data_IF_297343204581
#
_entry.id   IF_297343204581
#
_cell.length_a   1.000
_cell.length_b   1.000
_cell.length_c   1.000
_cell.angle_alpha   90.00
_cell.angle_beta   90.00
_cell.angle_gamma   90.00
#
_symmetry.space_group_name_H-M   'P 1'
#
loop_
_entity.id
_entity.type
_entity.pdbx_description
1 polymer ?
#
# COMPACT_ATOMS: atom_id res chain seq x y z
N UNK A 1 -10.80 11.98 -8.47
CA UNK A 1 -9.62 11.41 -9.08
C UNK A 1 -8.82 10.62 -8.03
N UNK A 2 -8.58 9.48 -8.01
CA UNK A 2 -7.99 8.43 -7.29
C UNK A 2 -6.72 9.21 -7.01
N UNK A 3 -5.86 9.49 -5.64
CA UNK A 3 -4.96 10.20 -4.98
C UNK A 3 -3.87 9.18 -5.05
N UNK A 4 -3.37 9.15 -5.89
CA UNK A 4 -2.27 7.93 -5.90
C UNK A 4 -0.75 8.54 -5.35
N UNK A 5 -0.96 9.84 -4.89
CA UNK A 5 0.25 10.15 -3.76
C UNK A 5 0.48 9.81 -2.47
N UNK A 6 1.23 9.15 -1.84
CA UNK A 6 2.06 8.84 -0.78
C UNK A 6 1.57 9.53 0.45
N UNK A 7 0.52 9.10 0.92
CA UNK A 7 0.05 10.03 2.33
C UNK A 7 1.27 9.19 3.78
N UNK A 8 0.58 9.97 4.75
CA UNK A 8 1.29 8.90 6.11
C UNK A 8 0.61 7.88 6.31
N UNK A 9 -0.53 7.86 6.16
CA UNK A 9 -1.18 6.48 6.43
C UNK A 9 -0.54 5.13 5.19
N UNK A 10 -0.42 5.42 3.96
CA UNK A 10 0.44 4.75 3.35
C UNK A 10 1.99 4.44 3.32
N UNK A 11 1.92 5.23 3.79
CA UNK A 11 3.77 5.40 4.29
C UNK A 11 3.91 4.19 5.90
N UNK A 12 2.95 4.46 6.61
CA UNK A 12 3.26 3.36 7.85
C UNK A 12 2.78 1.98 7.62
N UNK A 13 1.88 2.06 6.47
CA UNK A 13 1.79 0.94 6.05
C UNK A 13 2.29 -0.32 5.63
N UNK A 14 3.20 0.29 5.03
CA UNK A 14 4.49 -0.30 4.21
C UNK A 14 5.56 -0.37 4.99
N UNK A 15 5.69 0.52 6.20
CA UNK A 15 6.70 0.31 7.02
C UNK A 15 6.47 -1.17 7.75
N UNK A 16 5.08 -1.18 8.36
CA UNK A 16 4.56 -2.55 9.38
C UNK A 16 4.36 -3.09 8.32
N UNK A 17 3.97 -3.23 7.02
CA UNK A 17 3.86 -4.21 5.81
C UNK A 17 5.33 -5.31 5.66
N UNK A 18 5.93 -4.16 5.96
CA UNK A 18 7.66 -4.92 6.06
C UNK A 18 8.48 -5.02 7.20
N UNK A 19 7.89 -4.80 8.03
CA UNK A 19 8.73 -5.43 9.40
C UNK A 19 9.65 -4.07 9.55
N UNK A 20 9.69 -2.90 8.99
CA UNK A 20 11.00 -2.03 8.75
C UNK A 20 11.13 -1.64 10.42
N UNK A 21 12.71 -2.00 10.98
CA UNK A 21 13.41 -1.04 12.37
C UNK A 21 13.08 0.41 12.11
N UNK A 22 12.98 0.92 12.70
CA UNK A 22 12.68 2.49 12.83
C UNK A 22 13.93 3.61 12.08
N UNK A 23 15.34 2.85 12.19
CA UNK A 23 16.39 3.16 11.52
C UNK A 23 16.03 2.88 10.35
N UNK A 24 15.53 2.06 9.40
CA UNK A 24 15.50 1.68 7.69
C UNK A 24 14.39 2.43 7.12
N UNK A 25 13.05 2.53 8.51
CA UNK A 25 12.15 3.24 7.82
C UNK A 25 12.56 5.11 7.76
N UNK A 26 13.62 5.36 8.51
CA UNK A 26 13.92 6.58 8.71
C UNK A 26 14.64 6.84 7.42
N UNK A 27 15.81 5.88 7.01
CA UNK A 27 16.43 6.83 6.06
C UNK A 27 15.45 6.53 4.85
N UNK A 28 14.60 5.57 4.54
CA UNK A 28 13.35 5.43 3.92
C UNK A 28 12.82 7.09 3.81
N UNK A 29 12.59 6.96 4.54
CA UNK A 29 11.18 8.52 4.12
C UNK A 29 12.06 9.52 3.98
N UNK A 30 13.62 9.65 4.14
CA UNK A 30 14.47 10.87 3.93
C UNK A 30 14.69 10.81 2.63
N UNK A 31 14.72 9.52 2.04
CA UNK A 31 15.20 9.21 0.59
C UNK A 31 13.56 9.43 -0.15
N UNK A 32 12.73 8.86 0.21
CA UNK A 32 11.79 9.46 -0.90
C UNK A 32 11.37 11.21 -0.94
N UNK A 33 11.52 11.34 0.41
CA UNK A 33 11.20 12.92 0.18
C UNK A 33 12.11 14.19 -0.40
N UNK A 34 13.30 13.44 -0.22
CA UNK A 34 14.48 14.22 -1.60
C UNK A 34 14.83 13.65 -3.00
N UNK A 35 14.35 12.77 -2.83
CA UNK A 35 14.15 11.95 -4.61
C UNK A 35 13.31 11.57 -5.23
N UNK A 36 11.73 11.69 -4.72
CA UNK A 36 10.63 11.08 -5.29
C UNK A 36 9.65 12.15 -4.10
N UNK A 37 10.28 13.52 -4.08
CA UNK A 37 8.98 14.27 -3.24
C UNK A 37 7.41 14.53 -4.06
N UNK A 38 7.73 14.43 -5.47
CA UNK A 38 6.46 14.74 -6.18
C UNK A 38 5.47 13.54 -5.93
N UNK A 39 5.96 12.58 -5.77
CA UNK A 39 5.21 11.69 -5.18
C UNK A 39 4.47 11.40 -4.06
N UNK A 40 5.18 12.10 -3.14
CA UNK A 40 4.36 12.78 -1.95
C UNK A 40 2.92 13.16 -1.51
N UNK A 41 2.17 13.39 -0.76
CA UNK A 41 0.92 14.43 -0.74
C UNK A 41 1.51 15.54 -0.63
N UNK A 42 1.36 16.74 -1.27
CA UNK A 42 1.28 18.10 -1.23
C UNK A 42 1.35 18.28 0.04
N UNK A 43 1.01 18.28 0.95
CA UNK A 43 1.05 18.55 2.30
C UNK A 43 2.21 18.56 3.27
N UNK A 44 3.47 16.94 2.83
CA UNK A 44 4.38 16.69 3.33
C UNK A 44 5.35 17.12 2.41
N UNK A 45 5.25 17.55 1.15
CA UNK A 45 6.82 18.08 -0.06
C UNK A 45 7.62 18.95 0.52
N UNK A 46 6.88 19.87 1.78
CA UNK A 46 7.45 21.38 2.02
C UNK A 46 8.30 21.11 3.29
N UNK A 47 7.58 20.21 4.45
CA UNK A 47 8.15 19.58 5.80
C UNK A 47 8.26 18.33 5.87
N UNK A 48 9.25 17.76 5.92
CA UNK A 48 10.17 16.56 6.22
C UNK A 48 9.74 16.31 7.47
N UNK A 49 9.74 16.79 8.56
CA UNK A 49 9.16 16.93 10.04
C UNK A 49 7.74 16.53 10.46
N UNK A 50 6.45 16.79 8.98
CA UNK A 50 5.50 16.90 9.58
C UNK A 50 5.89 15.03 8.75
N UNK A 51 5.87 14.81 7.60
CA UNK A 51 6.02 13.44 7.29
C UNK A 51 6.37 12.57 8.79
N UNK A 52 7.66 13.10 9.19
CA UNK A 52 7.80 11.63 10.01
C UNK A 52 6.96 11.73 11.03
N UNK A 53 6.51 12.80 11.74
CA UNK A 53 5.42 12.76 12.74
C UNK A 53 4.12 12.07 12.44
N UNK A 54 3.81 12.52 11.47
CA UNK A 54 2.32 11.38 11.00
C UNK A 54 2.44 10.18 10.41
N UNK A 55 3.68 9.82 9.78
CA UNK A 55 3.93 8.66 9.92
C UNK A 55 3.93 7.97 10.96
N UNK A 56 4.95 8.63 12.20
CA UNK A 56 4.83 7.48 13.38
C UNK A 56 3.79 7.01 14.05
N UNK A 57 3.20 8.17 14.06
CA UNK A 57 1.36 8.25 14.47
C UNK A 57 0.94 7.19 14.11
N UNK A 58 1.01 7.00 12.65
CA UNK A 58 -0.25 5.46 11.90
C UNK A 58 1.04 4.29 12.41
N UNK A 59 2.21 4.49 12.28
CA UNK A 59 2.98 3.12 12.88
C UNK A 59 2.48 2.97 13.80
N UNK A 60 2.91 3.98 15.08
CA UNK A 60 2.36 3.19 16.28
C UNK A 60 0.87 2.80 16.18
N UNK A 61 -0.40 3.08 15.69
CA UNK A 61 -1.81 3.00 15.55
C UNK A 61 -1.54 1.65 15.41
N UNK A 62 -0.86 1.33 13.63
CA UNK A 62 -1.04 -0.01 13.45
C UNK A 62 -0.22 -1.39 14.18
N UNK A 63 0.72 -0.99 14.97
CA UNK A 63 1.23 -1.84 15.81
C UNK A 63 0.29 -2.11 17.16
N UNK A 64 0.04 -1.29 17.66
CA UNK A 64 -1.36 -1.27 19.12
C UNK A 64 -2.68 -2.02 18.47
N UNK A 65 -2.91 -1.72 16.77
CA UNK A 65 -4.43 -2.07 16.38
C UNK A 65 -4.75 -3.27 16.61
N UNK A 66 -3.80 -4.95 16.82
CA UNK A 66 -4.53 -5.98 17.33
C UNK A 66 -4.82 -5.89 18.97
N UNK A 67 -4.21 -5.25 19.44
CA UNK A 67 -4.64 -4.76 21.06
C UNK A 67 -5.88 -4.14 20.97
N UNK A 68 -6.27 -3.21 20.47
CA UNK A 68 -7.45 -2.20 20.03
C UNK A 68 -8.52 -3.01 19.52
N UNK A 69 -8.07 -3.90 18.33
CA UNK A 69 -10.05 -4.96 18.08
C UNK A 69 -9.91 -5.56 18.88
N UNK A 70 -9.25 -5.85 20.04
CA UNK A 70 -9.95 -7.16 21.09
C UNK A 70 -10.66 -6.39 21.89
N UNK A 71 -10.28 -5.19 22.81
CA UNK A 71 -11.01 -4.49 23.00
C UNK A 71 -12.42 -3.90 22.48
N UNK A 72 -12.77 -3.88 21.26
CA UNK A 72 -13.56 -3.79 20.67
C UNK A 72 -15.19 -4.56 20.62
N UNK A 73 -15.30 -5.60 21.28
CA UNK A 73 -16.53 -6.38 22.11
C UNK A 73 -16.93 -5.62 23.14
N UNK A 74 -15.93 -5.25 23.95
CA UNK A 74 -16.13 -4.17 25.28
C UNK A 74 -17.00 -2.99 24.95
N UNK A 75 -16.47 -2.37 23.73
CA UNK A 75 -17.20 -0.95 23.15
C UNK A 75 -18.44 -1.09 22.85
N UNK A 76 -18.36 -2.49 22.05
CA UNK A 76 -19.67 -2.63 21.20
C UNK A 76 -21.20 -3.13 22.46
N UNK A 77 -20.69 -3.49 23.37
CA UNK A 77 -21.22 -4.03 24.68
C UNK A 77 -21.66 -2.90 25.32
N UNK A 78 -20.60 -1.75 25.79
CA UNK A 78 -21.30 -0.62 26.37
C UNK A 78 -22.14 0.41 25.41
N UNK A 79 -21.90 0.37 24.10
CA UNK A 79 -23.06 0.88 23.28
C UNK A 79 -24.31 0.24 23.16
N UNK A 80 -24.44 -0.87 22.88
CA UNK A 80 -25.37 -1.39 23.29
C UNK A 80 -26.19 -1.17 24.09
N UNK A 81 -26.02 -1.40 25.24
CA UNK A 81 -26.25 -0.28 26.62
C UNK A 81 -26.83 0.66 26.50
N UNK A 82 -26.38 1.36 25.89
CA UNK A 82 -26.89 2.74 25.71
C UNK A 82 -28.07 3.04 24.36
N UNK A 83 -28.26 2.21 24.09
CA UNK A 83 -29.21 1.69 22.63
C UNK A 83 -29.11 1.97 21.53
N UNK A 84 -27.64 1.95 22.06
CA UNK A 84 -26.78 1.91 20.20
C UNK A 84 -25.99 1.09 20.15
N UNK A 85 -26.20 0.89 18.44
CA UNK A 85 -25.53 -0.21 17.50
C UNK A 85 -24.16 0.27 16.82
N UNK A 86 -23.00 -0.39 16.96
CA UNK A 86 -21.89 -0.06 16.63
C UNK A 86 -21.39 -1.46 15.37
N UNK A 87 -21.49 -0.70 14.12
CA UNK A 87 -21.54 -1.96 12.75
C UNK A 87 -19.68 -2.15 12.83
N UNK A 88 -19.61 -3.49 13.11
CA UNK A 88 -18.03 -3.68 13.51
C UNK A 88 -17.36 -3.54 12.54
N UNK A 89 -18.17 -3.94 11.08
CA UNK A 89 -17.05 -4.01 9.72
C UNK A 89 -16.74 -2.87 9.13
N UNK A 90 -16.79 -1.40 9.90
CA UNK A 90 -16.74 -0.04 9.75
C UNK A 90 -15.26 0.23 10.70
N UNK A 91 -14.45 -0.59 11.53
CA UNK A 91 -14.01 -0.42 12.46
C UNK A 91 -12.62 -1.43 12.33
N UNK A 92 -13.34 -2.96 11.75
CA UNK A 92 -11.98 -3.90 11.85
C UNK A 92 -11.48 -4.04 10.58
N UNK A 93 -12.03 -3.41 9.54
CA UNK A 93 -11.33 -3.07 8.34
C UNK A 93 -9.98 -3.40 8.07
N UNK A 94 -9.52 -3.69 7.51
CA UNK A 94 -7.69 -3.91 7.27
C UNK A 94 -8.63 -2.95 5.27
N UNK A 95 -7.95 -1.32 5.79
CA UNK A 95 -8.06 -0.97 4.25
C UNK A 95 -7.22 -0.78 3.60
N UNK A 96 -6.68 -1.88 2.97
CA UNK A 96 -5.74 -1.91 2.08
C UNK A 96 -6.51 -1.76 0.47
N UNK A 97 -6.36 -1.07 -0.19
CA UNK A 97 -7.11 -0.49 -1.43
C UNK A 97 -5.69 -1.24 -2.71
N UNK A 98 -5.92 -2.02 -3.74
CA UNK A 98 -4.92 -2.24 -4.47
C UNK A 98 -3.87 -1.24 -5.03
N UNK A 99 -3.72 -0.17 -4.59
CA UNK A 99 -2.71 1.15 -4.94
C UNK A 99 -1.43 0.65 -3.82
N UNK A 100 -2.13 0.24 -2.76
CA UNK A 100 -0.94 -0.10 -1.58
C UNK A 100 -0.06 -0.73 -2.23
N UNK A 101 -0.61 -1.64 -3.03
CA UNK A 101 0.47 -3.01 -3.43
C UNK A 101 1.27 -2.26 -4.57
N UNK A 102 1.03 -1.12 -5.42
CA UNK A 102 2.16 -0.31 -6.11
C UNK A 102 3.06 0.21 -5.47
N UNK A 103 2.74 1.05 -4.27
CA UNK A 103 3.00 2.26 -3.55
C UNK A 103 4.11 1.55 -2.86
N UNK A 104 3.56 0.39 -2.33
CA UNK A 104 4.60 -0.76 -1.50
C UNK A 104 6.07 -1.43 -2.31
N UNK A 105 5.35 -1.76 -3.70
CA UNK A 105 6.73 -2.18 -4.54
C UNK A 105 7.55 -1.29 -5.21
N UNK A 106 6.66 -0.10 -5.42
CA UNK A 106 7.92 1.03 -5.78
C UNK A 106 8.70 0.97 -4.99
N UNK A 107 8.47 1.25 -3.50
CA UNK A 107 9.42 1.36 -1.95
C UNK A 107 10.26 0.39 -1.72
N UNK A 108 10.15 -0.92 -2.43
CA UNK A 108 10.35 -1.60 -2.17
C UNK A 108 11.53 -2.09 -3.20
N UNK A 109 11.51 -1.33 -4.71
CA UNK A 109 12.50 -1.51 -5.39
C UNK A 109 13.33 -0.53 -5.13
N UNK A 110 12.79 0.52 -5.12
CA UNK A 110 14.17 1.56 -4.79
C UNK A 110 14.93 2.20 -4.01
N UNK A 111 14.15 1.82 -2.43
CA UNK A 111 14.45 2.07 -1.17
C UNK A 111 15.43 1.20 -0.31
N UNK A 112 14.85 -0.06 -0.67
CA UNK A 112 15.17 -1.28 0.19
C UNK A 112 16.03 -2.22 -0.33
N UNK A 113 17.61 -2.86 0.28
CA UNK A 113 18.39 -3.91 -0.55
C UNK A 113 17.04 -5.15 -0.46
N UNK A 114 17.47 -5.48 -2.06
CA UNK A 114 16.72 -6.64 -2.53
C UNK A 114 17.16 -6.51 -3.65
N UNK A 115 15.99 -6.94 -4.95
CA UNK A 115 16.02 -6.84 -6.24
C UNK A 115 15.14 -6.03 -6.74
N UNK A 116 15.85 -5.54 -8.25
CA UNK A 116 15.44 -4.74 -8.66
C UNK A 116 13.85 -4.69 -9.62
N UNK A 117 13.06 -5.44 -9.23
CA UNK A 117 11.90 -6.05 -9.74
C UNK A 117 11.16 -6.93 -8.44
N UNK A 118 9.66 -7.02 -9.02
CA UNK A 118 9.13 -7.79 -8.13
C UNK A 118 8.50 -9.26 -9.12
N UNK A 119 8.42 -10.44 -8.79
CA UNK A 119 7.91 -11.39 -9.39
C UNK A 119 6.76 -12.12 -8.69
N UNK A 120 5.94 -12.52 -9.77
CA UNK A 120 4.40 -12.24 -9.16
C UNK A 120 3.41 -13.27 -10.01
N UNK A 121 2.23 -14.14 -10.04
CA UNK A 121 1.29 -14.72 -10.51
C UNK A 121 -0.02 -13.25 -10.42
N UNK A 122 -0.41 -12.54 -11.59
CA UNK A 122 -1.56 -11.71 -11.28
C UNK A 122 -2.74 -12.38 -10.68
N UNK A 123 -3.05 -13.42 -10.69
CA UNK A 123 -4.31 -14.23 -9.46
C UNK A 123 -3.49 -13.63 -8.34
N UNK A 124 -2.37 -13.87 -7.92
CA UNK A 124 -1.96 -13.53 -6.61
C UNK A 124 -2.40 -12.37 -5.46
N UNK A 125 -2.07 -11.60 -6.78
CA UNK A 125 -1.98 -9.98 -6.58
C UNK A 125 -3.67 -9.74 -6.11
N UNK A 126 -4.61 -9.76 -7.55
CA UNK A 126 -6.03 -9.93 -7.53
C UNK A 126 -6.37 -10.48 -6.30
N UNK A 127 -5.93 -11.87 -5.39
CA UNK A 127 -6.80 -12.57 -4.75
C UNK A 127 -6.27 -12.18 -3.02
N UNK A 128 -5.45 -11.29 -3.00
CA UNK A 128 -4.64 -10.57 -2.44
C UNK A 128 -5.47 -9.52 -1.45
N UNK A 129 -6.13 -8.47 -2.69
CA UNK A 129 -7.08 -7.64 -2.08
C UNK A 129 -8.90 -7.94 -2.36
N UNK A 130 -8.78 -8.84 -2.62
CA UNK A 130 -10.52 -9.53 -2.21
C UNK A 130 -11.14 -9.32 -3.79
N UNK A 131 -10.15 -9.18 -4.96
CA UNK A 131 -10.86 -9.63 -6.59
C UNK A 131 -10.87 -11.03 -6.99
N UNK A 132 -12.18 -10.80 -7.00
CA UNK A 132 -12.95 -12.35 -7.96
C UNK A 132 -13.10 -12.06 -9.44
N UNK A 133 -12.85 -11.27 -9.73
CA UNK A 133 -13.09 -10.89 -10.82
C UNK A 133 -12.33 -9.71 -11.74
N UNK A 134 -11.78 -10.17 -12.56
CA UNK A 134 -10.55 -9.49 -13.79
C UNK A 134 -11.85 -8.03 -14.73
N UNK A 135 -12.38 -7.14 -14.07
CA UNK A 135 -13.28 -6.45 -14.78
C UNK A 135 -12.48 -5.02 -15.40
N UNK A 136 -13.23 -4.59 -16.66
CA UNK A 136 -12.49 -3.42 -17.24
C UNK A 136 -12.14 -2.28 -16.32
N UNK A 137 -12.73 -2.18 -15.47
CA UNK A 137 -12.37 -1.10 -14.46
C UNK A 137 -11.49 -1.43 -13.72
N UNK A 138 -11.10 -2.70 -12.80
CA UNK A 138 -9.84 -2.92 -12.31
C UNK A 138 -8.77 -2.64 -13.21
N UNK A 139 -8.65 -3.78 -14.84
CA UNK A 139 -7.63 -2.95 -15.52
C UNK A 139 -7.08 -1.54 -15.97
N UNK A 140 -8.08 -0.92 -15.89
CA UNK A 140 -7.66 0.05 -16.04
C UNK A 140 -6.96 1.17 -14.66
N UNK A 141 -7.68 0.62 -13.57
CA UNK A 141 -7.11 0.89 -12.44
C UNK A 141 -5.50 0.56 -11.99
N UNK A 142 -5.79 -0.16 -12.55
CA UNK A 142 -4.15 -1.04 -12.31
C UNK A 142 -2.97 -0.47 -13.24
N UNK A 143 -3.82 -0.14 -14.60
CA UNK A 143 -2.90 0.34 -15.40
C UNK A 143 -2.10 2.16 -14.87
N UNK A 144 -3.60 3.13 -14.56
CA UNK A 144 -3.28 4.30 -14.16
C UNK A 144 -2.52 4.47 -12.91
N UNK A 145 -1.83 3.31 -12.11
CA UNK A 145 -1.45 3.06 -11.35
C UNK A 145 0.00 2.66 -11.97
N UNK A 146 0.47 1.59 -12.58
CA UNK A 146 1.49 1.58 -13.00
C UNK A 146 2.19 3.06 -13.82
N UNK A 147 1.22 3.64 -14.52
CA UNK A 147 1.43 4.74 -15.32
C UNK A 147 1.96 5.38 -14.78
N UNK A 148 1.18 5.67 -13.59
CA UNK A 148 1.79 7.35 -12.34
C UNK A 148 3.01 6.74 -11.52
N UNK A 149 3.44 5.32 -11.10
CA UNK A 149 4.48 5.37 -10.30
C UNK A 149 5.52 4.81 -11.20
N UNK A 150 5.27 4.63 -12.70
CA UNK A 150 6.48 4.55 -14.08
C UNK A 150 6.79 2.98 -13.85
N UNK A 151 5.76 2.19 -13.15
CA UNK A 151 6.09 0.57 -13.13
C UNK A 151 5.53 -0.48 -15.02
N UNK A 152 6.59 -1.08 -15.33
CA UNK A 152 6.15 -1.65 -16.27
C UNK A 152 6.28 -3.26 -15.90
N UNK A 153 5.27 -3.98 -16.78
CA UNK A 153 5.41 -5.35 -16.31
C UNK A 153 5.80 -6.40 -17.63
N UNK A 154 6.29 -7.60 -17.10
CA UNK A 154 7.31 -7.79 -17.99
C UNK A 154 6.84 -9.75 -17.98
N UNK A 155 6.84 -10.48 -19.53
CA UNK A 155 7.06 -12.11 -19.26
C UNK A 155 7.93 -12.57 -19.48
N UNK A 156 8.28 -13.89 -19.06
CA UNK A 156 9.70 -14.82 -18.97
C UNK A 156 10.47 -14.14 -20.78
N UNK A 157 11.62 -13.71 -20.39
CA UNK A 157 12.43 -13.24 -21.04
C UNK A 157 12.47 -11.71 -21.82
N UNK A 158 12.04 -11.34 -20.37
CA UNK A 158 12.12 -9.74 -20.73
C UNK A 158 11.53 -9.00 -21.81
N UNK A 159 10.31 -9.83 -22.10
CA UNK A 159 9.37 -9.33 -23.00
C UNK A 159 8.39 -8.16 -22.59
N UNK A 160 8.17 -7.22 -22.97
CA UNK A 160 7.18 -6.40 -22.14
C UNK A 160 6.07 -6.45 -22.23
N UNK A 161 4.87 -6.47 -21.53
CA UNK A 161 3.19 -7.18 -21.50
C UNK A 161 2.30 -5.76 -20.80
N UNK A 162 1.56 -6.08 -21.08
CA UNK A 162 0.18 -5.03 -20.38
C UNK A 162 -0.75 -5.94 -19.55
N UNK A 163 -0.44 -5.99 -18.25
CA UNK A 163 -0.75 -6.51 -17.02
C UNK A 163 -2.71 -6.60 -17.51
N UNK A 164 -3.81 -6.37 -18.68
CA UNK A 164 -5.00 -6.19 -18.96
C UNK A 164 -4.69 -7.46 -20.00
N UNK A 165 -3.72 -7.79 -20.33
CA UNK A 165 -3.95 -8.79 -21.60
C UNK A 165 -3.15 -10.00 -21.43
N UNK A 166 -2.55 -9.90 -20.32
CA UNK A 166 -1.99 -11.33 -19.50
C UNK A 166 -2.61 -12.55 -19.01
N UNK A 167 -2.58 -13.88 -19.07
CA UNK A 167 -3.10 -14.76 -18.40
C UNK A 167 -3.40 -14.79 -16.70
N UNK A 168 -4.11 -14.93 -16.09
CA UNK A 168 -4.02 -14.89 -14.31
C UNK A 168 -2.82 -15.97 -13.93
N UNK A 169 -2.97 -16.83 -14.69
CA UNK A 169 -1.89 -18.05 -13.99
C UNK A 169 -0.37 -17.29 -14.60
N UNK A 170 0.01 -16.65 -15.56
CA UNK A 170 0.98 -16.29 -15.92
C UNK A 170 1.86 -15.42 -15.07
N UNK A 171 3.41 -15.79 -14.50
CA UNK A 171 4.12 -15.16 -13.94
C UNK A 171 4.73 -13.90 -14.57
N UNK A 172 4.04 -12.57 -14.09
CA UNK A 172 4.70 -11.22 -14.45
C UNK A 172 6.09 -10.87 -13.32
N UNK A 173 6.79 -10.24 -14.28
CA UNK A 173 8.04 -9.50 -13.40
C UNK A 173 7.84 -7.96 -13.64
N UNK A 174 7.66 -6.97 -12.33
CA UNK A 174 7.18 -5.43 -12.33
C UNK A 174 8.89 -5.13 -12.22
N UNK A 175 9.26 -3.89 -12.87
CA UNK A 175 9.98 -3.63 -12.54
C UNK A 175 9.29 -1.74 -12.85
N UNK A 176 10.61 -0.50 -11.68
CA UNK A 176 10.22 0.34 -12.00
C UNK A 176 11.12 0.83 -12.78
N UNK A 177 10.96 1.67 -13.35
CA UNK A 177 11.75 2.85 -14.97
C UNK A 177 12.29 4.00 -14.42
#
# INVERSE_FOLDING_TARGET
MIELYYDSFDLACIIHSLDMGTKTASIMLEKIWKEDNQYLSPYYRTNLRQLYLDVHYWTDYLCDKPEIDKEFPAIQKDFHSFGKDVEEEAFITDYFDIDLFFKMKRVQILYLDGQDYVRMKLRTLLKAYGYKRRTQELLKYLRECMMFYHMQTYLRGKEECDIGEIGLDEMITIRVL
#
